data_IF_146088021596
#
_entry.id   IF_146088021596
#
_cell.length_a   1.000
_cell.length_b   1.000
_cell.length_c   1.000
_cell.angle_alpha   90.00
_cell.angle_beta   90.00
_cell.angle_gamma   90.00
#
_symmetry.space_group_name_H-M   'P 1'
#
loop_
_entity.id
_entity.type
_entity.pdbx_description
1 polymer ?
#
# COMPACT_ATOMS: atom_id res chain seq x y z
N UNK A 1 -25.87 -13.97 -10.84
CA UNK A 1 -25.12 -15.19 -10.20
C UNK A 1 -26.00 -14.32 -8.28
N UNK A 2 -27.00 -15.03 -8.28
CA UNK A 2 -27.89 -14.98 -6.67
C UNK A 2 -27.26 -15.80 -5.66
N UNK A 3 -25.82 -15.79 -4.88
CA UNK A 3 -25.61 -16.72 -3.96
C UNK A 3 -26.35 -16.92 -2.77
N UNK A 4 -27.07 -17.49 -2.62
CA UNK A 4 -27.91 -17.80 -1.55
C UNK A 4 -27.34 -17.94 0.01
N UNK A 5 -25.61 -17.73 -0.04
CA UNK A 5 -25.10 -18.39 0.91
C UNK A 5 -23.77 -17.81 0.80
N UNK A 6 -22.46 -17.40 1.80
CA UNK A 6 -21.73 -16.98 1.80
C UNK A 6 -20.50 -18.26 0.67
N UNK A 7 -19.86 -17.12 -0.10
CA UNK A 7 -18.92 -17.76 -1.20
C UNK A 7 -17.50 -17.37 -0.18
N UNK A 8 -16.64 -18.55 0.44
CA UNK A 8 -15.60 -18.58 1.42
C UNK A 8 -14.40 -18.74 -0.38
N UNK A 9 -13.57 -17.66 -0.12
CA UNK A 9 -12.79 -18.00 -1.25
C UNK A 9 -10.79 -18.10 -0.42
N UNK A 10 -10.43 -19.21 -0.68
CA UNK A 10 -9.44 -19.73 -0.45
C UNK A 10 -8.40 -19.19 -1.23
N UNK A 11 -6.94 -19.13 -0.73
CA UNK A 11 -5.73 -18.62 -1.71
C UNK A 11 -4.81 -19.03 -1.39
N UNK A 12 -3.71 -18.98 -2.26
CA UNK A 12 -2.18 -19.40 -1.39
C UNK A 12 -1.91 -17.70 -0.78
N UNK A 13 -1.63 -17.16 0.14
CA UNK A 13 -0.32 -16.45 -0.21
C UNK A 13 0.79 -16.80 -0.54
N UNK A 14 0.98 -15.62 -1.74
CA UNK A 14 2.31 -15.49 -2.47
C UNK A 14 2.72 -14.15 -1.80
N UNK A 15 4.46 -13.89 -1.82
CA UNK A 15 5.20 -12.34 -2.15
C UNK A 15 5.31 -12.26 -3.12
N UNK A 16 5.56 -11.05 -3.56
CA UNK A 16 6.06 -10.60 -4.68
C UNK A 16 7.39 -10.38 -4.51
N UNK A 17 8.26 -10.67 -5.45
CA UNK A 17 9.77 -10.75 -5.31
C UNK A 17 9.83 -9.45 -6.06
N UNK A 18 10.58 -8.47 -5.45
CA UNK A 18 11.51 -7.27 -6.21
C UNK A 18 12.60 -7.33 -5.81
N UNK A 19 13.62 -7.14 -6.97
CA UNK A 19 15.22 -7.30 -7.30
C UNK A 19 15.79 -6.11 -6.93
N UNK A 20 16.18 -5.79 -6.16
CA UNK A 20 17.28 -4.66 -5.17
C UNK A 20 18.76 -5.15 -5.89
N UNK A 21 19.22 -3.82 -6.40
CA UNK A 21 20.60 -3.96 -7.01
C UNK A 21 21.70 -4.41 -5.81
N UNK A 22 22.92 -4.97 -5.91
CA UNK A 22 23.65 -5.19 -5.02
C UNK A 22 24.65 -3.45 -5.07
N UNK A 23 24.20 -2.37 -4.86
CA UNK A 23 25.26 -1.26 -4.43
C UNK A 23 25.30 -0.68 -3.38
N UNK A 24 25.91 0.42 -2.71
CA UNK A 24 26.31 0.83 -1.32
C UNK A 24 24.79 1.55 -1.06
N UNK A 25 23.44 1.35 -1.81
CA UNK A 25 22.40 1.95 -0.92
C UNK A 25 21.39 0.61 -1.20
N UNK A 26 21.82 -0.81 -0.88
CA UNK A 26 21.41 -1.80 -0.73
C UNK A 26 21.84 -2.33 0.90
N UNK A 27 20.93 -2.40 1.65
CA UNK A 27 21.14 -2.85 3.02
C UNK A 27 21.91 -4.00 3.00
N UNK A 28 21.45 -5.13 2.06
CA UNK A 28 21.98 -6.53 1.65
C UNK A 28 23.52 -6.27 1.07
N UNK A 29 23.99 -5.14 0.93
CA UNK A 29 24.97 -5.46 -0.17
C UNK A 29 25.99 -6.32 0.37
N UNK A 30 26.18 -6.37 1.81
CA UNK A 30 27.19 -6.83 1.88
C UNK A 30 26.68 -8.59 2.31
N UNK A 31 25.84 -9.03 1.57
CA UNK A 31 25.18 -10.49 1.92
C UNK A 31 26.27 -11.37 0.78
N UNK A 32 25.93 -12.50 0.79
CA UNK A 32 26.22 -13.37 0.11
C UNK A 32 25.64 -13.58 -0.65
N UNK A 33 24.75 -12.95 -1.36
CA UNK A 33 23.91 -12.76 -2.30
C UNK A 33 23.98 -12.05 -2.96
N UNK A 34 24.79 -10.71 -2.91
CA UNK A 34 25.88 -10.04 -3.64
C UNK A 34 26.92 -10.10 -4.23
N UNK A 35 27.67 -10.60 -3.05
CA UNK A 35 29.22 -10.93 -2.93
C UNK A 35 29.05 -12.19 -4.26
N UNK A 36 28.27 -13.29 -4.07
CA UNK A 36 28.64 -14.30 -4.72
C UNK A 36 27.69 -13.78 -6.45
N UNK A 37 26.90 -13.08 -6.64
CA UNK A 37 26.57 -12.77 -7.61
C UNK A 37 25.01 -13.71 -7.78
N UNK A 38 24.11 -14.36 -6.83
CA UNK A 38 24.26 -14.95 -6.70
C UNK A 38 22.62 -15.51 -7.35
N UNK A 39 21.82 -14.06 -7.92
CA UNK A 39 20.96 -13.18 -8.61
C UNK A 39 21.37 -12.27 -9.45
N UNK A 40 21.48 -12.99 -10.45
CA UNK A 40 21.87 -11.75 -11.99
C UNK A 40 20.66 -11.06 -12.14
N UNK A 41 20.52 -9.93 -12.61
CA UNK A 41 19.62 -8.69 -13.16
C UNK A 41 20.28 -7.61 -13.95
N UNK A 42 19.51 -7.39 -14.74
CA UNK A 42 20.00 -6.16 -15.93
C UNK A 42 21.31 -6.19 -16.40
N UNK A 43 22.11 -4.98 -15.86
CA UNK A 43 23.40 -5.14 -15.81
C UNK A 43 24.75 -5.44 -14.63
N UNK A 44 23.83 -6.33 -13.86
CA UNK A 44 24.94 -6.72 -12.31
C UNK A 44 24.05 -7.66 -11.85
N UNK A 45 24.02 -7.41 -10.40
CA UNK A 45 23.73 -8.72 -9.52
C UNK A 45 23.05 -8.22 -8.18
N UNK A 46 21.51 -8.93 -8.28
CA UNK A 46 20.69 -7.93 -6.94
C UNK A 46 20.07 -8.84 -5.96
N UNK A 47 19.71 -8.51 -4.78
CA UNK A 47 19.12 -9.02 -3.96
C UNK A 47 17.97 -9.36 -4.24
N UNK A 48 17.36 -10.67 -3.64
CA UNK A 48 15.55 -10.64 -4.06
C UNK A 48 15.14 -10.64 -2.60
N UNK A 49 13.98 -9.85 -2.55
CA UNK A 49 13.39 -9.15 -1.62
C UNK A 49 11.96 -9.57 -1.62
N UNK A 50 11.40 -9.84 -0.69
CA UNK A 50 9.76 -10.62 -0.50
C UNK A 50 9.23 -9.34 0.11
N UNK A 51 8.30 -9.25 -0.76
CA UNK A 51 6.73 -8.21 -0.10
C UNK A 51 5.75 -9.28 -0.31
N UNK A 52 4.76 -8.41 0.45
CA UNK A 52 3.53 -9.55 0.95
C UNK A 52 2.23 -9.05 -0.58
N UNK A 53 1.64 -9.82 -0.96
CA UNK A 53 0.38 -9.74 -2.23
C UNK A 53 -0.29 -8.67 -1.57
N UNK A 54 -0.40 -8.79 -0.48
CA UNK A 54 -1.52 -8.00 0.28
C UNK A 54 -0.91 -6.80 0.62
N UNK A 55 -1.42 -5.53 -0.08
CA UNK A 55 -1.52 -4.38 -0.21
C UNK A 55 -1.36 -3.10 1.35
N UNK A 56 -1.07 -2.39 1.72
CA UNK A 56 -2.19 -1.95 3.06
C UNK A 56 -2.99 -0.75 2.07
N UNK A 57 -2.87 -0.64 1.11
CA UNK A 57 -4.13 0.55 0.50
C UNK A 57 -5.29 -1.02 0.37
N UNK A 58 -5.13 -2.34 0.64
CA UNK A 58 -6.38 -3.15 0.11
C UNK A 58 -6.22 -3.60 -0.80
N UNK A 59 -5.26 -3.43 -2.13
CA UNK A 59 -5.03 -4.44 -3.29
C UNK A 59 -4.33 -5.82 -3.06
N UNK A 60 -4.64 -7.16 -3.71
CA UNK A 60 -4.50 -8.06 -3.60
C UNK A 60 -3.56 -7.84 -5.13
N UNK A 61 -2.33 -7.73 -5.14
CA UNK A 61 -1.86 -7.80 -6.56
C UNK A 61 -0.20 -9.00 -6.27
N UNK A 62 -0.11 -9.26 -7.37
CA UNK A 62 1.13 -9.78 -8.20
C UNK A 62 2.35 -9.36 -8.66
N UNK A 63 3.16 -9.81 -8.48
CA UNK A 63 4.53 -9.32 -9.30
C UNK A 63 5.35 -10.23 -9.68
N UNK A 64 5.43 -10.35 -10.96
CA UNK A 64 6.60 -11.99 -11.66
C UNK A 64 7.25 -12.23 -10.56
N UNK A 65 7.29 -13.86 -10.15
CA UNK A 65 8.30 -13.98 -9.70
C UNK A 65 8.02 -14.56 -8.34
N UNK A 66 6.44 -14.51 -7.94
CA UNK A 66 5.98 -14.67 -6.83
C UNK A 66 6.35 -16.13 -5.80
N UNK A 67 6.74 -16.11 -4.70
CA UNK A 67 6.87 -17.16 -3.41
C UNK A 67 5.77 -17.68 -3.00
N UNK A 68 5.48 -18.75 -2.83
CA UNK A 68 4.62 -19.38 -1.81
C UNK A 68 5.02 -19.07 -0.28
N UNK A 69 4.27 -18.62 0.54
CA UNK A 69 4.62 -18.55 2.16
C UNK A 69 3.55 -19.21 3.16
N UNK A 70 2.05 -19.46 2.43
CA UNK A 70 0.62 -20.33 3.30
C UNK A 70 -0.61 -19.97 2.84
N UNK A 71 -1.73 -20.44 3.17
CA UNK A 71 -2.81 -20.10 2.69
C UNK A 71 -3.47 -19.30 3.94
N UNK A 72 -4.78 -18.35 3.15
CA UNK A 72 -5.88 -17.72 3.96
C UNK A 72 -6.90 -17.79 2.90
N UNK A 73 -7.95 -17.35 4.14
CA UNK A 73 -9.26 -17.21 3.51
C UNK A 73 -9.90 -16.09 3.61
N UNK A 74 -11.13 -15.66 2.48
CA UNK A 74 -11.68 -14.68 2.69
C UNK A 74 -13.28 -14.76 2.61
N UNK A 75 -13.87 -13.73 2.35
CA UNK A 75 -15.22 -13.84 1.44
C UNK A 75 -15.39 -12.86 0.51
N UNK A 76 -16.01 -13.65 -0.59
CA UNK A 76 -16.55 -13.22 -1.89
C UNK A 76 -17.66 -12.01 -1.41
N UNK A 77 -17.79 -10.81 -1.56
CA UNK A 77 -19.13 -10.07 -0.90
C UNK A 77 -19.49 -9.40 -2.15
N UNK A 78 -18.54 -8.75 -3.50
CA UNK A 78 -19.05 -8.65 -4.88
C UNK A 78 -18.28 -8.91 -5.81
N UNK A 79 -18.42 -8.13 -7.24
CA UNK A 79 -17.27 -7.99 -8.15
C UNK A 79 -17.81 -6.55 -8.88
N UNK A 80 -16.70 -6.27 -9.62
CA UNK A 80 -16.90 -4.78 -10.12
C UNK A 80 -16.22 -5.21 -11.55
N UNK A 81 -16.64 -5.47 -12.82
CA UNK A 81 -15.92 -5.50 -14.24
C UNK A 81 -15.12 -4.14 -14.25
N UNK A 82 -15.66 -3.25 -14.08
CA UNK A 82 -15.52 -1.48 -14.40
C UNK A 82 -14.16 -0.99 -13.42
N UNK A 83 -13.53 -1.59 -12.36
CA UNK A 83 -12.91 -0.97 -11.17
C UNK A 83 -11.84 -0.73 -12.20
N UNK A 84 -10.89 -0.19 -12.19
CA UNK A 84 -9.12 0.39 -12.89
C UNK A 84 -8.49 -0.45 -12.15
N UNK A 85 -7.31 -0.72 -12.64
CA UNK A 85 -6.30 -1.08 -11.48
C UNK A 85 -5.28 -0.97 -11.91
N UNK A 86 -4.07 -0.58 -11.53
CA UNK A 86 -3.04 0.12 -12.26
C UNK A 86 -1.77 -1.10 -11.13
N UNK A 87 -1.86 -2.24 -11.93
CA UNK A 87 -1.00 -3.51 -12.00
C UNK A 87 0.25 -2.77 -11.10
N UNK A 88 1.32 -3.40 -10.36
CA UNK A 88 2.57 -3.28 -10.35
C UNK A 88 2.76 -1.41 -10.04
N UNK A 89 1.93 -1.11 -9.29
CA UNK A 89 1.88 0.21 -8.77
C UNK A 89 2.80 0.80 -8.34
N UNK A 90 3.38 0.08 -7.04
CA UNK A 90 4.57 -0.06 -6.24
C UNK A 90 5.64 -0.18 -6.36
N UNK A 91 5.73 -1.11 -7.77
CA UNK A 91 7.22 -1.65 -8.42
C UNK A 91 7.35 -0.39 -8.67
N UNK A 92 8.99 0.00 -8.79
CA UNK A 92 9.39 0.71 -10.00
C UNK A 92 9.31 0.09 -11.70
N UNK A 93 8.67 1.21 -13.00
CA UNK A 93 9.03 0.52 -13.58
C UNK A 93 10.05 -0.18 -14.23
N UNK A 94 9.80 -1.64 -15.08
CA UNK A 94 11.04 -2.41 -15.40
C UNK A 94 11.91 -1.91 -15.89
N UNK A 95 13.09 -1.53 -15.03
CA UNK A 95 14.11 -0.49 -16.02
C UNK A 95 14.92 -1.03 -17.36
N UNK A 96 14.78 -0.54 -17.99
CA UNK A 96 15.39 -1.03 -19.04
C UNK A 96 16.89 -1.13 -18.48
N UNK A 97 17.49 -1.91 -19.63
CA UNK A 97 19.11 -2.27 -19.57
C UNK A 97 20.06 -1.13 -19.07
N UNK A 98 19.98 0.37 -19.82
CA UNK A 98 20.24 1.71 -19.87
C UNK A 98 20.65 2.16 -18.49
N UNK A 99 19.80 2.28 -17.58
CA UNK A 99 19.80 3.25 -16.80
C UNK A 99 20.73 3.08 -15.83
N UNK A 100 21.27 1.68 -15.55
CA UNK A 100 22.40 1.38 -14.74
C UNK A 100 23.74 2.01 -14.95
N UNK A 101 24.17 2.37 -16.26
CA UNK A 101 25.37 3.31 -17.05
C UNK A 101 25.17 4.28 -16.38
N UNK A 102 23.83 4.90 -16.69
CA UNK A 102 23.84 7.09 -16.35
C UNK A 102 24.24 7.14 -15.03
N UNK A 103 24.31 5.92 -14.11
CA UNK A 103 24.86 6.18 -12.92
C UNK A 103 25.76 6.71 -12.08
N UNK A 104 26.97 6.33 -13.28
CA UNK A 104 28.43 6.49 -13.09
C UNK A 104 28.95 7.81 -13.93
N UNK A 105 28.08 8.05 -14.98
CA UNK A 105 28.88 9.48 -16.22
C UNK A 105 27.89 10.10 -16.34
N UNK A 106 27.73 11.22 -16.56
CA UNK A 106 27.02 12.29 -16.49
C UNK A 106 26.74 12.55 -18.08
N UNK A 107 26.40 11.32 -18.59
CA UNK A 107 26.16 11.50 -20.26
C UNK A 107 24.70 10.38 -20.68
N UNK A 108 23.85 11.46 -20.74
CA UNK A 108 22.72 10.94 -20.96
C UNK A 108 22.79 10.13 -22.46
N UNK A 109 23.35 8.59 -22.61
CA UNK A 109 23.12 7.88 -23.61
C UNK A 109 21.83 7.12 -23.85
N UNK A 110 21.08 7.36 -25.15
CA UNK A 110 20.00 7.16 -25.47
C UNK A 110 19.88 5.63 -25.02
N UNK A 111 18.82 5.55 -24.51
CA UNK A 111 17.83 3.99 -24.18
C UNK A 111 17.43 3.48 -25.60
N UNK A 112 18.08 2.15 -25.73
CA UNK A 112 18.21 1.21 -26.57
C UNK A 112 16.83 0.29 -25.59
N UNK A 113 15.74 -0.26 -26.55
CA UNK A 113 15.07 -1.63 -26.21
C UNK A 113 15.21 -2.98 -26.63
N UNK A 114 15.82 -3.24 -25.58
CA UNK A 114 16.09 -4.82 -25.77
C UNK A 114 14.46 -5.75 -25.07
N UNK A 115 13.79 -6.16 -25.79
CA UNK A 115 12.97 -7.06 -25.56
C UNK A 115 12.84 -8.06 -24.40
N UNK A 116 12.43 -7.82 -23.39
CA UNK A 116 12.12 -8.50 -22.96
C UNK A 116 10.37 -8.21 -22.80
N UNK A 117 9.06 -9.05 -23.76
CA UNK A 117 8.12 -8.51 -23.57
C UNK A 117 7.39 -10.05 -22.40
N UNK A 118 6.68 -9.52 -21.63
CA UNK A 118 5.90 -9.73 -21.04
C UNK A 118 5.07 -7.76 -20.42
N UNK A 119 4.79 -7.29 -21.04
CA UNK A 119 3.67 -6.34 -20.49
C UNK A 119 2.65 -7.13 -19.94
N UNK A 120 2.43 -7.40 -18.33
CA UNK A 120 1.30 -7.47 -17.88
C UNK A 120 0.99 -5.77 -17.96
N UNK A 121 0.03 -5.91 -19.08
CA UNK A 121 -0.91 -4.29 -19.20
C UNK A 121 -0.96 -3.90 -17.51
N UNK A 122 -0.02 -2.45 -17.34
CA UNK A 122 -0.12 -1.71 -16.32
C UNK A 122 -1.32 -2.09 -15.64
N UNK A 123 -2.35 -0.99 -16.48
CA UNK A 123 -3.68 -1.70 -16.25
C UNK A 123 -4.45 -2.66 -16.41
N UNK A 124 -5.14 -3.13 -15.56
CA UNK A 124 -6.16 -4.29 -16.39
C UNK A 124 -7.37 -3.86 -15.24
N UNK A 125 -8.94 -4.26 -15.55
CA UNK A 125 -9.90 -3.89 -15.15
C UNK A 125 -10.81 -5.16 -14.53
N UNK A 126 -11.69 -5.73 -13.55
CA UNK A 126 -12.60 -5.93 -13.23
C UNK A 126 -11.83 -6.83 -12.16
N UNK A 127 -12.24 -7.31 -11.34
CA UNK A 127 -12.03 -8.44 -10.12
C UNK A 127 -13.08 -8.21 -8.75
N UNK A 128 -12.88 -8.91 -8.14
CA UNK A 128 -13.45 -9.63 -7.15
C UNK A 128 -13.25 -8.32 -6.07
N UNK A 129 -14.51 -8.37 -5.05
CA UNK A 129 -13.88 -7.67 -3.67
C UNK A 129 -14.54 -8.65 -2.79
N UNK A 130 -13.53 -8.06 -1.72
CA UNK A 130 -13.10 -9.40 -0.76
C UNK A 130 -13.35 -8.89 0.41
N UNK A 131 -13.93 -9.53 2.02
CA UNK A 131 -13.84 -8.85 2.88
C UNK A 131 -12.78 -9.98 3.65
N UNK A 132 -12.14 -9.19 4.04
CA UNK A 132 -10.79 -10.08 5.20
C UNK A 132 -11.18 -9.72 6.60
N UNK A 133 -10.84 -10.64 7.33
CA UNK A 133 -10.86 -10.46 8.79
C UNK A 133 -9.58 -9.85 9.54
N UNK A 134 -8.69 -9.06 8.83
CA UNK A 134 -7.36 -8.31 9.15
C UNK A 134 -8.29 -6.67 9.76
N UNK A 135 -9.36 -6.78 10.60
CA UNK A 135 -9.83 -6.04 10.93
C UNK A 135 -10.51 -4.78 9.90
N UNK A 136 -9.74 -3.29 9.92
CA UNK A 136 -10.62 -2.12 9.40
C UNK A 136 -9.76 -1.71 7.97
N UNK A 137 -8.84 -2.27 7.64
CA UNK A 137 -7.65 -2.14 6.59
C UNK A 137 -8.38 -2.17 5.31
N UNK A 138 -7.80 -1.45 4.24
CA UNK A 138 -8.19 -1.09 3.34
C UNK A 138 -9.52 -0.24 2.79
N UNK A 139 -10.37 -0.29 2.05
CA UNK A 139 -11.46 0.61 1.53
C UNK A 139 -12.99 -0.17 1.74
N UNK A 140 -13.45 0.72 2.22
CA UNK A 140 -15.16 0.53 1.62
C UNK A 140 -15.70 0.20 0.25
N UNK A 141 -16.43 -0.93 0.55
CA UNK A 141 -17.61 -1.79 -0.24
C UNK A 141 -17.92 -0.39 -1.68
N UNK A 142 -18.29 0.63 -1.18
CA UNK A 142 -18.69 1.49 -2.20
C UNK A 142 -17.82 2.22 -2.65
N UNK A 143 -16.26 2.15 -2.47
CA UNK A 143 -15.19 2.65 -3.04
C UNK A 143 -15.17 1.56 -4.57
N UNK A 144 -14.61 0.13 -4.13
CA UNK A 144 -14.52 -0.60 -5.41
C UNK A 144 -15.65 -0.99 -6.07
N UNK A 145 -16.78 -0.86 -5.52
CA UNK A 145 -18.29 -0.60 -6.61
C UNK A 145 -18.37 0.94 -7.79
N UNK A 146 -17.21 1.86 -7.42
CA UNK A 146 -17.33 3.19 -7.67
C UNK A 146 -18.79 3.94 -7.33
N UNK A 147 -19.37 3.79 -5.80
CA UNK A 147 -20.19 4.49 -5.32
C UNK A 147 -19.85 5.81 -5.34
N UNK A 148 -18.64 5.95 -4.66
CA UNK A 148 -18.10 7.53 -4.64
C UNK A 148 -16.53 7.70 -4.97
N UNK A 149 -16.60 9.03 -4.88
CA UNK A 149 -15.08 9.23 -5.02
C UNK A 149 -14.17 8.91 -4.14
N UNK A 150 -12.49 8.93 -4.71
CA UNK A 150 -11.80 8.95 -3.70
C UNK A 150 -11.30 9.95 -2.31
N UNK A 151 -11.52 11.09 -2.64
CA UNK A 151 -11.66 11.60 -1.64
C UNK A 151 -13.04 11.85 -0.39
N UNK A 152 -13.89 11.11 -1.00
CA UNK A 152 -14.86 10.89 0.31
C UNK A 152 -14.82 9.22 0.61
N UNK A 153 -13.90 8.19 0.25
CA UNK A 153 -13.48 7.39 0.68
C UNK A 153 -12.50 7.88 1.54
N UNK A 154 -11.68 8.90 1.49
CA UNK A 154 -10.96 9.10 2.46
C UNK A 154 -11.57 9.80 4.20
N UNK A 155 -12.61 9.87 4.02
CA UNK A 155 -13.52 10.39 5.21
C UNK A 155 -14.25 8.91 5.92
N UNK A 156 -14.00 7.99 5.26
CA UNK A 156 -14.62 6.46 5.40
C UNK A 156 -13.85 5.22 5.76
N UNK A 157 -12.46 5.74 4.84
CA UNK A 157 -11.44 4.63 5.14
C UNK A 157 -10.22 5.76 4.57
N UNK A 158 -9.61 6.68 5.36
CA UNK A 158 -8.46 7.21 5.14
C UNK A 158 -7.27 6.98 4.89
N UNK A 159 -7.18 5.14 5.24
CA UNK A 159 -6.17 4.61 5.07
C UNK A 159 -4.86 5.25 5.42
N UNK A 160 -4.74 5.20 6.89
CA UNK A 160 -3.39 6.48 7.05
C UNK A 160 -2.35 5.22 7.25
N UNK A 161 -2.27 4.29 7.07
CA UNK A 161 -1.00 3.38 6.76
C UNK A 161 -0.40 3.24 5.72
N UNK A 162 -1.11 3.89 4.74
CA UNK A 162 -0.84 3.86 3.13
C UNK A 162 0.07 4.66 2.65
N UNK A 163 1.24 5.05 2.07
CA UNK A 163 1.96 6.52 1.74
C UNK A 163 1.86 6.79 0.35
N UNK A 164 0.68 6.34 -0.13
CA UNK A 164 -0.08 6.96 -1.24
C UNK A 164 -0.97 8.11 -0.83
N UNK A 165 -1.27 8.34 0.71
CA UNK A 165 -1.85 8.90 1.37
C UNK A 165 -1.19 10.19 2.07
N UNK A 166 0.08 10.46 1.85
CA UNK A 166 1.08 10.77 2.62
C UNK A 166 1.63 12.22 1.62
N UNK A 167 1.21 13.13 2.36
CA UNK A 167 1.53 14.71 1.64
C UNK A 167 2.87 15.07 1.52
N UNK A 168 3.88 15.37 1.12
CA UNK A 168 5.36 15.80 1.38
C UNK A 168 5.06 17.44 1.84
N UNK A 169 6.52 17.64 2.04
CA UNK A 169 6.80 18.67 2.65
C UNK A 169 7.88 19.09 1.79
N UNK A 170 8.08 20.32 1.50
CA UNK A 170 8.76 21.13 1.02
C UNK A 170 9.67 21.34 2.22
N UNK A 171 10.96 21.30 2.10
CA UNK A 171 12.41 21.47 3.23
C UNK A 171 12.66 23.10 3.23
N UNK A 172 12.97 23.25 1.80
CA UNK A 172 13.67 24.86 1.85
C UNK A 172 12.54 25.64 2.05
N UNK A 173 10.70 25.26 2.08
CA UNK A 173 10.22 26.52 2.52
C UNK A 173 10.30 26.45 3.70
N UNK A 174 9.86 25.45 4.70
CA UNK A 174 10.15 25.22 6.38
C UNK A 174 11.72 26.44 6.66
N UNK A 175 12.89 26.15 5.77
CA UNK A 175 13.57 26.84 6.23
C UNK A 175 14.02 28.09 6.08
N UNK A 176 13.06 28.40 4.91
CA UNK A 176 12.50 29.90 4.64
C UNK A 176 12.02 30.91 6.00
N UNK A 177 10.99 29.85 7.01
CA UNK A 177 10.25 30.53 8.26
C UNK A 177 9.04 29.90 8.23
N UNK A 178 8.38 29.10 6.77
CA UNK A 178 7.17 29.32 7.10
C UNK A 178 7.18 28.10 7.36
N UNK A 179 5.32 28.03 7.96
CA UNK A 179 4.53 26.97 8.23
C UNK A 179 4.93 25.83 6.85
N UNK A 180 4.53 24.40 8.19
CA UNK A 180 4.64 22.95 7.35
C UNK A 180 2.50 23.15 6.84
N UNK A 181 1.44 23.88 7.32
CA UNK A 181 0.40 24.23 6.26
C UNK A 181 0.51 24.54 4.67
N UNK A 182 1.56 26.23 5.02
CA UNK A 182 2.09 26.59 3.30
C UNK A 182 3.40 25.60 2.49
N UNK A 183 4.02 24.72 3.02
CA UNK A 183 5.41 24.31 2.89
C UNK A 183 4.81 22.58 1.76
N UNK A 184 3.26 22.64 1.70
CA UNK A 184 2.76 21.37 0.49
C UNK A 184 1.99 21.87 -0.66
N UNK A 185 1.49 21.08 -1.02
CA UNK A 185 0.25 21.29 -2.24
C UNK A 185 -0.78 22.27 -1.62
N UNK A 186 -0.99 23.18 -0.51
CA UNK A 186 -1.98 23.14 -0.02
C UNK A 186 -3.69 22.36 0.03
N UNK A 187 -3.44 21.47 0.34
CA UNK A 187 -4.37 20.94 0.51
C UNK A 187 -5.00 20.76 2.12
N UNK A 188 -6.18 21.01 2.18
CA UNK A 188 -7.11 20.26 2.86
C UNK A 188 -7.89 19.57 2.80
N UNK A 189 -7.44 18.35 3.97
CA UNK A 189 -7.82 16.79 3.60
C UNK A 189 -8.91 16.51 5.04
N UNK A 190 -9.69 16.43 4.66
CA UNK A 190 -11.22 16.07 5.45
C UNK A 190 -10.88 14.19 5.72
N UNK A 191 -10.55 13.63 7.24
CA UNK A 191 -10.65 12.55 7.30
C UNK A 191 -12.28 12.11 8.47
N UNK A 192 -11.42 10.69 8.79
CA UNK A 192 -12.51 10.23 9.86
C UNK A 192 -12.71 11.02 10.63
N UNK A 193 -14.09 11.38 11.43
CA UNK A 193 -14.84 11.77 11.94
C UNK A 193 -14.51 13.55 11.99
N UNK A 194 -14.58 13.90 10.86
CA UNK A 194 -14.38 15.42 10.68
C UNK A 194 -13.19 15.86 10.73
N UNK A 195 -12.01 15.34 10.93
CA UNK A 195 -10.82 16.18 11.36
C UNK A 195 -10.28 16.39 9.76
N UNK A 196 -9.75 18.19 10.11
CA UNK A 196 -9.08 18.23 8.82
C UNK A 196 -7.61 18.67 8.90
N UNK A 197 -7.13 17.79 8.09
CA UNK A 197 -5.55 17.90 7.90
C UNK A 197 -5.29 19.12 7.05
N UNK A 198 -4.09 20.20 7.70
CA UNK A 198 -3.60 21.14 6.56
C UNK A 198 -2.23 21.05 6.13
N UNK A 199 -1.67 20.76 5.18
CA UNK A 199 -0.41 20.91 4.82
C UNK A 199 -0.05 18.95 4.30
N UNK A 200 1.50 19.15 5.19
CA UNK A 200 2.14 17.95 4.85
C UNK A 200 1.78 16.74 6.13
N UNK A 201 1.85 15.85 5.69
CA UNK A 201 1.40 14.53 6.65
C UNK A 201 2.71 14.23 7.28
N UNK A 202 2.92 14.44 9.06
CA UNK A 202 3.62 14.58 9.65
C UNK A 202 3.85 12.92 10.35
N UNK A 203 4.61 12.18 10.34
CA UNK A 203 5.29 10.92 9.93
C UNK A 203 5.80 10.65 11.45
N UNK A 204 5.51 9.17 11.98
CA UNK A 204 6.63 9.04 13.31
C UNK A 204 7.22 7.57 13.00
N UNK A 205 8.33 6.69 13.40
CA UNK A 205 8.66 5.62 13.17
C UNK A 205 7.53 4.68 14.27
N UNK A 206 7.31 3.51 13.98
CA UNK A 206 6.49 2.43 14.59
C UNK A 206 7.02 2.11 15.71
N UNK A 207 6.30 1.93 16.83
CA UNK A 207 6.93 1.53 18.48
C UNK A 207 7.50 0.56 18.22
N UNK A 208 6.86 -0.33 17.77
CA UNK A 208 7.45 -2.09 17.70
C UNK A 208 8.81 -2.51 16.88
N UNK A 209 8.75 -1.66 16.35
CA UNK A 209 10.07 -1.72 14.74
C UNK A 209 11.74 -2.09 15.96
N UNK A 210 12.14 -3.25 15.81
CA UNK A 210 13.43 -3.28 16.27
C UNK A 210 14.54 -3.03 15.17
N UNK A 211 15.73 -2.54 15.89
CA UNK A 211 16.77 -1.81 14.82
C UNK A 211 17.24 -2.76 13.22
N UNK A 212 17.54 -4.12 13.58
CA UNK A 212 17.86 -5.15 12.41
C UNK A 212 16.60 -5.03 11.21
N UNK A 213 15.32 -5.37 12.11
CA UNK A 213 14.11 -5.14 11.34
C UNK A 213 14.03 -3.69 10.49
N UNK A 214 14.10 -2.43 10.80
CA UNK A 214 14.01 -1.36 10.39
C UNK A 214 15.28 -1.35 8.96
N UNK A 215 16.48 -1.33 9.66
CA UNK A 215 17.01 -1.49 8.73
C UNK A 215 17.33 -2.40 7.49
N UNK A 216 16.39 -3.54 7.56
CA UNK A 216 16.39 -4.70 6.32
C UNK A 216 14.74 -3.71 5.79
N UNK A 217 14.06 -2.83 6.22
CA UNK A 217 13.42 -2.26 5.52
C UNK A 217 13.53 -0.81 5.08
N UNK A 218 15.21 -0.55 5.30
CA UNK A 218 15.42 0.27 4.29
C UNK A 218 15.90 1.80 5.45
N UNK A 219 15.64 1.79 6.42
CA UNK A 219 15.46 3.11 7.19
C UNK A 219 15.66 2.81 8.91
N UNK A 220 17.34 2.29 9.10
CA UNK A 220 17.55 1.62 10.56
C UNK A 220 17.44 2.74 11.97
N UNK A 221 17.11 3.98 11.27
CA UNK A 221 16.71 5.24 12.63
C UNK A 221 15.51 4.67 13.22
N UNK A 222 14.87 4.31 12.48
CA UNK A 222 12.84 3.73 12.82
C UNK A 222 13.97 2.66 13.94
N UNK A 223 14.16 2.35 14.14
CA UNK A 223 14.60 1.23 15.36
C UNK A 223 15.27 1.98 16.47
N UNK A 224 16.28 3.03 16.13
CA UNK A 224 17.11 3.53 17.52
C UNK A 224 16.64 4.56 17.66
N UNK A 225 15.79 5.72 16.81
CA UNK A 225 15.76 6.97 17.43
C UNK A 225 14.23 7.01 17.15
N UNK A 226 13.63 7.15 18.48
CA UNK A 226 11.65 7.87 18.20
C UNK A 226 11.72 9.08 18.44
N UNK A 227 12.67 10.36 18.74
CA UNK A 227 12.60 11.39 18.85
C UNK A 227 12.57 12.15 17.75
N UNK A 228 12.76 11.25 17.00
CA UNK A 228 12.50 12.43 15.11
C UNK A 228 10.99 12.34 14.74
N UNK A 229 10.53 13.23 13.95
CA UNK A 229 9.40 13.17 13.12
C UNK A 229 9.99 12.90 11.70
N UNK A 230 9.09 12.97 10.34
CA UNK A 230 8.88 12.58 9.50
C UNK A 230 7.93 13.15 8.55
N UNK A 231 8.67 13.86 7.00
CA UNK A 231 7.27 13.70 6.45
C UNK A 231 7.99 13.22 5.21
N UNK A 232 7.29 12.86 4.17
CA UNK A 232 7.96 12.85 2.16
C UNK A 232 8.16 13.85 2.15
N UNK A 233 9.95 14.35 1.22
CA UNK A 233 10.07 15.34 1.06
C UNK A 233 10.06 15.56 -0.46
N UNK A 234 9.43 16.61 -0.59
CA UNK A 234 8.73 17.48 -2.09
C UNK A 234 9.76 17.56 -2.90
N UNK A 235 9.58 17.41 -4.36
CA UNK A 235 9.86 18.23 -5.41
C UNK A 235 8.88 18.44 -6.18
N UNK A 236 9.02 19.86 -6.68
CA UNK A 236 8.40 20.30 -7.65
C UNK A 236 8.57 19.87 -8.92
N UNK A 237 7.63 19.39 -9.89
CA UNK A 237 7.38 19.16 -10.86
C UNK A 237 6.42 20.57 -12.01
N UNK A 238 7.51 21.64 -12.56
CA UNK A 238 7.05 22.24 -13.58
C UNK A 238 6.44 21.62 -14.95
N UNK A 239 5.21 20.60 -13.88
CA UNK A 239 4.11 20.51 -15.58
C UNK A 239 3.35 21.92 -15.52
N UNK A 240 1.81 22.10 -16.13
CA UNK A 240 0.79 22.44 -17.12
C UNK A 240 0.06 22.84 -15.46
N UNK A 241 0.13 22.79 -13.89
CA UNK A 241 0.23 22.92 -13.14
C UNK A 241 0.90 22.76 -11.93
N UNK A 242 1.58 23.77 -11.43
CA UNK A 242 2.96 23.26 -9.74
C UNK A 242 2.85 22.18 -8.95
N UNK A 243 3.29 21.35 -9.44
CA UNK A 243 2.43 20.21 -8.53
C UNK A 243 4.00 19.37 -7.46
N UNK A 244 3.53 19.32 -6.43
CA UNK A 244 4.49 19.15 -5.50
C UNK A 244 4.63 17.56 -5.53
N UNK A 245 5.66 16.62 -5.37
CA UNK A 245 5.41 14.53 -5.53
C UNK A 245 6.22 14.69 -4.28
N UNK A 246 6.22 13.52 -4.10
CA UNK A 246 7.41 12.81 -3.05
C UNK A 246 8.67 12.78 -4.33
N UNK A 247 9.66 13.24 -3.48
CA UNK A 247 11.20 12.98 -4.22
C UNK A 247 11.82 11.65 -3.91
N UNK A 248 12.00 10.76 -4.60
CA UNK A 248 12.05 9.62 -5.19
C UNK A 248 13.25 9.13 -6.50
N UNK A 249 14.11 8.60 -5.70
CA UNK A 249 15.07 7.78 -6.66
C UNK A 249 14.91 6.47 -7.20
N UNK A 250 14.18 6.31 -8.31
CA UNK A 250 14.21 4.40 -8.81
C UNK A 250 15.45 3.63 -9.04
N UNK A 251 15.39 2.88 -8.51
CA UNK A 251 16.89 1.78 -8.51
C UNK A 251 16.27 -0.41 -8.37
N UNK A 252 16.54 -0.16 -9.68
CA UNK A 252 15.84 -1.44 -9.84
C UNK A 252 14.26 -1.67 -9.84
N UNK A 253 14.04 -2.45 -8.67
CA UNK A 253 12.53 -2.48 -8.39
C UNK A 253 12.11 -1.77 -7.95
N UNK A 254 12.93 -1.57 -6.81
CA UNK A 254 13.29 -0.62 -5.50
C UNK A 254 12.91 0.83 -5.88
N UNK A 255 13.37 1.39 -5.01
CA UNK A 255 13.48 2.83 -4.26
C UNK A 255 14.31 3.63 -3.40
N UNK A 256 14.66 4.95 -3.80
CA UNK A 256 14.91 5.59 -2.39
C UNK A 256 13.93 6.66 -2.19
N UNK A 257 13.70 6.75 -0.80
CA UNK A 257 12.72 7.71 -0.66
C UNK A 257 13.67 8.54 0.56
N UNK A 258 13.49 10.14 -0.58
CA UNK A 258 14.15 11.29 0.57
C UNK A 258 12.87 11.71 1.60
N UNK A 259 13.12 12.23 2.97
CA UNK A 259 12.44 12.40 3.91
C UNK A 259 13.13 13.57 4.81
N UNK A 260 12.16 14.36 4.59
CA UNK A 260 12.43 15.92 5.56
C UNK A 260 12.78 14.86 7.12
N UNK A 261 13.25 15.09 7.89
CA UNK A 261 13.58 14.62 9.55
C UNK A 261 13.34 16.09 10.10
N UNK A 262 13.34 16.28 11.57
CA UNK A 262 13.42 16.91 12.35
C UNK A 262 13.41 16.22 14.10
N UNK A 263 14.23 17.11 15.12
CA UNK A 263 13.87 16.66 16.07
C UNK A 263 12.46 16.97 16.61
N UNK A 264 11.66 16.52 17.30
CA UNK A 264 9.81 16.34 17.56
C UNK A 264 10.37 17.85 18.53
N UNK A 265 9.23 18.89 18.12
CA UNK A 265 9.22 20.22 19.09
C UNK A 265 9.72 21.41 18.26
N UNK A 266 10.78 21.05 17.86
CA UNK A 266 12.11 21.59 16.59
C UNK A 266 11.98 21.89 15.46
N UNK A 267 11.49 21.39 14.62
CA UNK A 267 11.16 21.53 12.98
C UNK A 267 11.92 23.18 12.68
N UNK A 268 11.64 23.96 12.95
CA UNK A 268 12.08 25.51 12.29
C UNK A 268 14.07 25.29 12.55
N UNK A 269 14.52 24.57 13.90
CA UNK A 269 15.59 24.68 13.81
C UNK A 269 16.72 23.87 13.47
N UNK A 270 16.08 22.12 12.92
CA UNK A 270 16.49 21.27 12.90
C UNK A 270 15.70 20.68 12.07
N UNK A 271 15.17 20.37 10.64
CA UNK A 271 14.68 19.90 9.61
C UNK A 271 16.01 19.98 8.52
N UNK A 272 16.10 18.70 8.14
CA UNK A 272 17.08 18.15 7.48
C UNK A 272 16.18 17.28 6.39
N UNK A 273 17.26 17.23 5.29
CA UNK A 273 16.43 16.06 3.90
C UNK A 273 17.21 15.08 4.58
N UNK A 274 17.02 13.93 4.78
CA UNK A 274 17.87 12.55 4.51
C UNK A 274 16.73 11.70 3.50
N UNK A 275 17.71 10.17 3.82
CA UNK A 275 16.93 9.60 2.68
C UNK A 275 17.05 7.99 3.25
N UNK A 276 16.45 7.28 2.52
CA UNK A 276 16.19 5.51 3.19
C UNK A 276 17.63 5.27 2.48
N UNK A 277 17.83 3.61 2.24
CA UNK A 277 18.02 2.46 1.86
C UNK A 277 17.11 2.41 0.65
N UNK A 278 17.82 1.40 -0.16
CA UNK A 278 16.84 1.01 -1.81
C UNK A 278 15.39 0.10 -0.39
N UNK A 279 14.50 0.43 -0.97
CA UNK A 279 12.45 0.46 -0.46
C UNK A 279 11.95 0.01 -1.37
N UNK A 280 10.75 -0.24 -0.97
CA UNK A 280 9.76 -0.17 -1.61
C UNK A 280 8.56 0.49 -0.84
N UNK A 281 7.20 1.05 -1.29
CA UNK A 281 6.10 1.84 -0.63
C UNK A 281 5.50 0.93 0.45
N UNK A 282 5.66 -0.41 0.15
CA UNK A 282 4.91 -0.92 1.41
C UNK A 282 6.19 -1.26 2.61
N UNK A 283 7.07 -1.36 2.14
CA UNK A 283 8.51 -0.97 3.49
C UNK A 283 8.10 -0.15 4.46
N UNK A 284 7.88 1.46 3.46
CA UNK A 284 7.39 2.85 3.89
C UNK A 284 6.32 2.29 4.79
N UNK A 285 5.50 1.91 4.20
CA UNK A 285 4.20 1.49 5.52
C UNK A 285 4.47 0.36 6.12
N UNK A 286 5.22 -0.38 6.64
CA UNK A 286 5.83 -1.07 7.42
C UNK A 286 7.07 -0.15 8.47
N UNK A 287 7.83 0.96 8.62
CA UNK A 287 8.44 1.72 8.73
C UNK A 287 7.50 2.88 9.48
N UNK A 288 6.44 3.65 8.77
CA UNK A 288 6.37 4.97 9.00
C UNK A 288 4.50 4.40 9.36
N UNK A 289 3.87 5.36 10.10
CA UNK A 289 2.90 5.89 10.67
C UNK A 289 2.44 7.31 10.93
N UNK A 290 1.34 7.53 10.52
CA UNK A 290 0.94 8.92 11.01
C UNK A 290 1.14 9.32 12.63
N UNK A 291 2.09 10.63 13.22
CA UNK A 291 1.61 11.33 14.72
C UNK A 291 0.32 11.42 14.93
N UNK A 292 -0.37 11.56 13.96
CA UNK A 292 -1.68 12.03 14.59
C UNK A 292 -2.40 10.81 13.79
N UNK A 293 -3.51 10.48 14.83
CA UNK A 293 -4.49 9.55 15.26
C UNK A 293 -5.56 9.55 14.10
N UNK A 294 -5.65 8.79 12.59
CA UNK A 294 -6.54 8.82 12.13
C UNK A 294 -7.20 7.07 12.15
N UNK A 295 -8.58 6.97 12.40
CA UNK A 295 -9.26 5.83 12.63
C UNK A 295 -9.97 5.31 11.51
N UNK A 296 -9.71 4.41 10.83
CA UNK A 296 -10.74 3.97 9.50
C UNK A 296 -12.15 3.76 10.34
N UNK A 297 -12.88 3.59 9.76
CA UNK A 297 -14.53 3.66 10.26
C UNK A 297 -14.92 1.99 10.07
N UNK A 298 -15.63 1.81 10.93
CA UNK A 298 -16.43 0.15 10.75
C UNK A 298 -16.72 -0.28 9.33
N UNK A 299 -17.37 0.65 8.26
CA UNK A 299 -17.28 0.41 6.95
C UNK A 299 -15.98 -0.25 5.97
N UNK A 300 -15.06 0.24 6.86
CA UNK A 300 -14.02 -0.33 6.01
C UNK A 300 -13.64 -1.70 6.00
N UNK A 301 -12.08 -2.60 5.68
CA UNK A 301 -11.61 -4.07 5.92
C UNK A 301 -11.99 -4.67 4.50
N UNK A 302 -12.42 -3.73 3.27
CA UNK A 302 -12.70 -4.58 1.79
C UNK A 302 -11.26 -4.42 1.11
N UNK A 303 -11.02 -5.45 0.55
CA UNK A 303 -9.64 -5.81 -0.26
C UNK A 303 -10.49 -6.11 -1.63
N UNK A 304 -9.86 -5.67 -2.74
CA UNK A 304 -9.87 -5.85 -3.86
C UNK A 304 -8.47 -6.86 -4.75
N UNK A 305 -8.87 -7.42 -5.54
CA UNK A 305 -8.22 -8.71 -6.43
C UNK A 305 -8.54 -8.80 -7.96
N UNK A 306 -7.89 -8.42 -8.92
CA UNK A 306 -7.90 -8.53 -10.30
C UNK A 306 -8.31 -9.35 -10.40
N UNK A 307 -8.88 -9.64 -11.53
CA UNK A 307 -8.76 -10.79 -12.38
C UNK A 307 -7.89 -11.73 -12.91
N UNK A 308 -7.09 -10.56 -13.55
CA UNK A 308 -5.79 -11.43 -13.82
C UNK A 308 -4.84 -11.61 -12.82
N UNK A 309 -4.82 -11.31 -11.67
CA UNK A 309 -4.38 -11.73 -10.88
C UNK A 309 -4.80 -13.40 -9.93
N UNK A 310 -6.29 -13.50 -10.58
CA UNK A 310 -6.60 -14.76 -10.85
C UNK A 310 -6.25 -15.88 -11.67
N UNK A 311 -6.51 -15.25 -12.97
CA UNK A 311 -5.68 -15.92 -13.69
C UNK A 311 -4.54 -16.55 -13.69
N UNK A 312 -3.56 -15.40 -13.49
CA UNK A 312 -2.36 -15.73 -12.69
C UNK A 312 -2.02 -16.90 -12.12
N UNK A 313 -2.71 -16.92 -10.75
CA UNK A 313 -2.15 -17.99 -10.08
C UNK A 313 -2.55 -19.11 -10.32
N UNK A 314 -4.22 -19.02 -11.09
CA UNK A 314 -4.33 -20.47 -11.92
C UNK A 314 -3.33 -21.02 -12.82
N UNK A 315 -2.98 -19.93 -13.75
CA UNK A 315 -1.89 -20.79 -14.95
C UNK A 315 -0.64 -20.97 -14.26
N UNK A 316 -0.46 -20.78 -13.00
CA UNK A 316 1.05 -20.74 -12.30
C UNK A 316 0.95 -22.35 -11.49
N UNK A 317 -0.40 -22.08 -10.80
CA UNK A 317 -0.28 -23.27 -10.00
C UNK A 317 -1.18 -24.53 -10.53
N UNK A 318 -1.82 -24.43 -11.80
CA UNK A 318 -2.08 -25.50 -12.32
C UNK A 318 -4.17 -25.80 -11.47
N UNK A 319 -4.78 -25.77 -12.35
CA UNK A 319 -6.16 -26.30 -12.01
C UNK A 319 -6.77 -27.35 -10.99
N UNK A 320 -5.93 -28.36 -11.22
CA UNK A 320 -6.39 -29.78 -10.55
C UNK A 320 -4.95 -29.73 -9.10
N UNK A 321 -4.36 -28.81 -8.69
CA UNK A 321 -3.23 -29.60 -7.26
C UNK A 321 -4.40 -28.67 -6.18
N UNK A 322 -4.08 -29.42 -4.57
CA UNK A 322 -4.25 -29.06 -3.81
C UNK A 322 -4.25 -27.58 -3.28
N UNK A 323 -3.69 -26.92 -4.36
CA UNK A 323 -2.16 -25.46 -4.42
C UNK A 323 -3.35 -24.22 -5.19
N UNK A 324 -4.82 -25.04 -5.57
CA UNK A 324 -5.67 -24.11 -6.36
C UNK A 324 -6.47 -22.85 -5.51
N UNK A 325 -7.48 -22.46 -6.64
CA UNK A 325 -8.47 -21.31 -5.85
C UNK A 325 -9.62 -22.48 -5.39
N UNK A 326 -9.49 -21.84 -3.57
CA UNK A 326 -10.53 -22.86 -3.13
C UNK A 326 -11.89 -22.31 -2.82
N UNK A 327 -13.13 -22.64 -3.92
CA UNK A 327 -13.85 -21.87 -3.61
C UNK A 327 -14.82 -22.93 -2.75
N UNK A 328 -15.05 -22.73 -1.60
CA UNK A 328 -16.06 -23.27 -0.55
C UNK A 328 -17.85 -22.20 -0.59
N UNK A 329 -18.39 -23.25 -0.72
CA UNK A 329 -20.26 -22.58 -0.84
C UNK A 329 -20.91 -23.84 0.24
N UNK A 330 -21.21 -23.44 1.43
CA UNK A 330 -21.63 -23.51 2.28
C UNK A 330 -23.18 -23.71 2.42
N UNK A 331 -24.00 -24.68 2.09
CA UNK A 331 -25.52 -24.71 2.08
C UNK A 331 -25.70 -24.75 4.13
N UNK A 332 -25.87 -23.82 4.41
CA UNK A 332 -26.46 -23.79 6.14
C UNK A 332 -27.73 -23.46 6.23
N UNK A 333 -28.22 -24.85 6.58
CA UNK A 333 -29.68 -24.61 7.52
C UNK A 333 -29.69 -24.34 8.66
N UNK A 334 -29.73 -23.02 9.31
CA UNK A 334 -29.34 -22.74 10.54
C UNK A 334 -30.81 -22.94 11.30
N UNK A 335 -31.11 -23.99 12.44
CA UNK A 335 -31.84 -24.03 13.04
C UNK A 335 -32.82 -22.71 13.53
N UNK A 336 -33.93 -22.72 14.27
CA UNK A 336 -34.40 -21.24 14.71
C UNK A 336 -33.74 -20.73 16.22
N UNK A 337 -33.24 -21.67 16.74
CA UNK A 337 -32.17 -21.38 18.04
C UNK A 337 -31.04 -20.73 17.74
N UNK A 338 -30.41 -21.15 16.64
CA UNK A 338 -28.98 -20.73 15.90
C UNK A 338 -29.35 -19.07 15.81
N UNK A 339 -30.60 -18.62 15.40
CA UNK A 339 -30.31 -17.18 15.38
C UNK A 339 -30.37 -16.28 16.62
N UNK A 340 -30.12 -15.27 16.65
CA UNK A 340 -29.89 -14.06 18.48
C UNK A 340 -31.11 -13.97 18.46
N UNK A 341 -32.25 -13.50 17.79
CA UNK A 341 -33.63 -12.77 18.27
C UNK A 341 -34.61 -13.76 18.34
N UNK A 342 -34.25 -15.24 18.47
CA UNK A 342 -35.27 -16.54 18.51
C UNK A 342 -34.22 -17.49 19.89
N UNK A 343 -32.87 -17.04 19.77
CA UNK A 343 -31.99 -18.12 20.89
C UNK A 343 -32.54 -18.00 22.33
N UNK A 344 -32.60 -18.92 22.81
CA UNK A 344 -33.16 -18.76 24.69
C UNK A 344 -31.80 -18.46 25.44
N UNK A 345 -30.51 -18.26 24.48
CA UNK A 345 -29.25 -18.43 25.36
C UNK A 345 -28.54 -17.28 24.71
N UNK A 346 -29.00 -16.05 24.71
CA UNK A 346 -28.72 -14.89 24.01
C UNK A 346 -27.64 -14.03 24.71
N UNK A 347 -26.81 -14.80 26.06
CA UNK A 347 -25.74 -14.40 26.63
C UNK A 347 -24.70 -15.30 25.53
N UNK A 348 -24.89 -16.09 25.03
CA UNK A 348 -23.40 -16.88 23.81
C UNK A 348 -23.37 -16.55 22.79
N UNK A 349 -24.59 -15.74 22.43
CA UNK A 349 -24.77 -14.63 21.07
C UNK A 349 -23.99 -12.95 21.24
N UNK A 350 -23.23 -12.84 22.20
CA UNK A 350 -23.03 -11.37 22.68
C UNK A 350 -22.23 -11.11 21.26
N UNK A 351 -21.06 -11.71 20.36
CA UNK A 351 -20.12 -11.25 19.35
C UNK A 351 -21.32 -11.38 17.72
N UNK A 352 -22.45 -12.13 18.14
CA UNK A 352 -23.34 -12.46 16.50
C UNK A 352 -23.86 -11.09 16.68
N UNK A 353 -24.31 -10.55 17.84
CA UNK A 353 -25.14 -9.25 17.74
C UNK A 353 -24.88 -7.83 18.01
N UNK A 354 -23.13 -8.04 18.21
CA UNK A 354 -22.27 -7.09 17.68
C UNK A 354 -21.66 -7.32 16.59
N UNK A 355 -22.08 -8.11 15.59
CA UNK A 355 -21.57 -8.28 14.46
C UNK A 355 -23.00 -8.07 13.57
N UNK A 356 -24.27 -8.50 14.25
CA UNK A 356 -25.51 -7.81 13.29
C UNK A 356 -25.98 -6.11 12.97
N UNK A 357 -25.03 -5.68 13.42
CA UNK A 357 -25.53 -3.71 13.41
C UNK A 357 -26.30 -3.79 11.72
N UNK A 358 -27.34 -2.79 11.67
CA UNK A 358 -27.35 -2.13 10.31
C UNK A 358 -26.37 -1.69 9.73
N UNK A 359 -25.92 -1.76 8.24
CA UNK A 359 -24.82 -1.53 7.43
C UNK A 359 -25.53 0.16 7.13
N UNK A 360 -25.10 1.11 8.04
CA UNK A 360 -25.57 2.53 7.39
C UNK A 360 -24.47 2.48 5.87
N UNK A 361 -25.55 3.06 5.04
CA UNK A 361 -24.74 3.61 4.06
C UNK A 361 -24.32 4.86 4.34
N UNK A 362 -22.89 4.91 4.18
CA UNK A 362 -22.23 6.34 4.10
C UNK A 362 -23.29 7.18 3.32
N UNK A 363 -23.90 8.42 3.61
CA UNK A 363 -24.50 9.47 2.90
C UNK A 363 -23.16 9.98 1.57
N UNK A 364 -23.58 9.99 0.74
CA UNK A 364 -22.58 10.66 -0.58
C UNK A 364 -22.94 12.23 -0.51
N UNK A 365 -22.45 13.12 -0.42
CA UNK A 365 -22.31 14.09 -0.09
C UNK A 365 -22.08 15.01 -1.81
N UNK A 366 -21.79 14.45 -2.78
CA UNK A 366 -21.13 14.75 -3.85
C UNK A 366 -19.06 15.04 -3.65
N UNK A 367 -18.98 14.85 -5.08
CA UNK A 367 -17.29 15.01 -4.77
C UNK A 367 -17.02 16.32 -4.15
N UNK A 368 -17.41 17.24 -3.71
CA UNK A 368 -16.95 18.34 -3.21
C UNK A 368 -17.60 18.63 -1.83
N UNK A 369 -19.07 17.58 -1.38
CA UNK A 369 -19.85 17.74 -0.76
C UNK A 369 -19.34 18.53 0.78
N UNK A 370 -18.05 18.94 0.74
CA UNK A 370 -17.88 19.34 2.10
C UNK A 370 -16.96 21.03 2.13
N UNK A 371 -16.38 21.23 0.30
CA UNK A 371 -16.08 22.43 0.17
C UNK A 371 -16.84 23.54 -0.34
N UNK A 372 -18.32 22.98 0.40
CA UNK A 372 -19.05 24.37 0.04
C UNK A 372 -18.86 25.05 1.47
N UNK A 373 -18.28 25.83 1.67
CA UNK A 373 -18.06 26.88 3.02
C UNK A 373 -16.64 27.59 3.18
#
# INVERSE_FOLDING_TARGET
>A
MKTLSPLTYGLNTEFNTMLFPCNKYNSMYSSDECKYCKTPCGSGCCTKISSSMYHKDGMIDLSVGSVRRAGHSMLVVGWNDEFPVERNRYSSPPIYTAAWNAIDNKTQTKLTKNNVEIPLDRWTKGGLILKNSYGEHGHTLGYFLQNHSLLNEDTICPLSIHPSRYYPLDVECIKSGNSFMNCSNDKLRKVSDGKIFYGATILKCKSELGNDYAKNLGFEECGTNKDYRYALSMEWFNVTFKRGVCKTREMGDGLIVYLARWVEGKMKETITEVHTQITSWDFIAQLFEMDTTVKNSEHCGYYFQPYDTIEYLISMYQHDGFESYGFSYYGIKWEQESYYKSSKRKGQFTEINKSTKKFVTPQFDGPFGGRIN
#
